data_IF_858236850788
#
_entry.id   IF_858236850788
#
_cell.length_a   1.000
_cell.length_b   1.000
_cell.length_c   1.000
_cell.angle_alpha   90.00
_cell.angle_beta   90.00
_cell.angle_gamma   90.00
#
_symmetry.space_group_name_H-M   'P 1'
#
loop_
_entity.id
_entity.type
_entity.pdbx_description
1 polymer ?
#
# COMPACT_ATOMS: atom_id res chain seq x y z
N UNK A 1 7.82 7.83 7.51
CA UNK A 1 8.01 7.62 6.07
C UNK A 1 9.37 7.22 5.79
N UNK A 2 10.37 6.61 5.36
CA UNK A 2 11.71 6.70 4.93
C UNK A 2 11.32 7.13 3.14
N UNK A 3 11.71 8.74 2.88
CA UNK A 3 11.87 9.29 2.12
C UNK A 3 12.93 8.72 1.24
N UNK A 4 13.33 7.90 0.79
CA UNK A 4 14.70 7.36 0.20
C UNK A 4 13.71 7.27 -0.79
N UNK A 5 14.42 7.73 -2.13
CA UNK A 5 14.04 7.86 -3.19
C UNK A 5 14.36 6.64 -4.24
N UNK A 6 14.99 6.13 -3.70
CA UNK A 6 15.51 4.42 -4.15
C UNK A 6 14.17 3.60 -3.81
N UNK A 7 13.08 3.95 -3.00
CA UNK A 7 12.08 2.84 -3.02
C UNK A 7 11.31 3.24 -4.28
N UNK A 8 11.22 4.67 -4.82
CA UNK A 8 10.36 5.06 -6.17
C UNK A 8 10.56 4.69 -7.22
N UNK A 9 11.21 4.37 -7.20
CA UNK A 9 12.19 3.33 -8.40
C UNK A 9 11.20 2.78 -8.87
N UNK A 10 10.56 2.71 -10.11
CA UNK A 10 9.76 1.50 -10.92
C UNK A 10 10.90 0.16 -10.93
N UNK A 11 10.11 -0.83 -10.41
CA UNK A 11 10.03 -2.19 -10.90
C UNK A 11 9.93 -2.80 -12.43
N UNK A 12 10.04 -3.92 -12.90
CA UNK A 12 9.93 -3.98 -14.49
C UNK A 12 9.13 -5.89 -13.75
N UNK A 13 8.00 -5.48 -14.68
CA UNK A 13 6.68 -6.31 -13.82
C UNK A 13 6.77 -7.05 -15.53
N UNK A 14 6.85 -8.81 -15.84
CA UNK A 14 6.41 -8.74 -17.20
C UNK A 14 6.85 -7.96 -18.23
N UNK A 15 8.05 -7.80 -18.41
CA UNK A 15 8.48 -6.44 -19.67
C UNK A 15 8.13 -5.26 -19.28
N UNK A 16 7.28 -4.73 -18.39
CA UNK A 16 6.77 -3.35 -18.45
C UNK A 16 6.93 -2.88 -16.62
N UNK A 17 7.90 -1.76 -16.69
CA UNK A 17 7.98 -1.16 -15.57
C UNK A 17 6.64 -0.33 -14.81
N UNK A 18 6.48 -0.50 -13.76
CA UNK A 18 5.12 -0.38 -12.72
C UNK A 18 6.05 0.26 -11.65
N UNK A 19 5.20 1.32 -11.06
CA UNK A 19 5.30 2.16 -10.05
C UNK A 19 5.08 0.87 -8.80
N UNK A 20 6.45 1.36 -7.94
CA UNK A 20 6.08 0.86 -6.69
C UNK A 20 5.00 1.01 -5.57
N UNK A 21 4.38 0.06 -4.99
CA UNK A 21 2.93 0.03 -3.97
C UNK A 21 3.68 0.28 -2.44
N UNK A 22 3.13 1.07 -1.56
CA UNK A 22 3.20 0.93 -0.44
C UNK A 22 1.51 1.02 0.33
N UNK A 23 1.52 0.29 1.36
CA UNK A 23 -0.08 0.82 2.30
C UNK A 23 0.63 0.80 3.26
N UNK A 24 -0.84 2.39 3.76
CA UNK A 24 -0.67 3.00 5.07
C UNK A 24 -1.43 2.52 5.75
N UNK A 25 -1.30 2.16 6.80
CA UNK A 25 -2.08 1.95 8.21
C UNK A 25 -2.09 3.18 9.26
N UNK A 26 -3.23 3.83 9.76
CA UNK A 26 -2.61 4.65 10.99
C UNK A 26 -2.83 4.10 12.08
N UNK A 27 -2.36 4.33 13.44
CA UNK A 27 -2.47 4.13 14.67
C UNK A 27 -3.06 5.39 15.43
N UNK A 28 -3.47 4.88 16.84
CA UNK A 28 -3.25 5.51 18.12
C UNK A 28 -3.05 6.88 18.21
N UNK A 29 -1.57 7.09 17.57
CA UNK A 29 -0.49 8.20 17.62
C UNK A 29 -1.41 9.25 17.58
N UNK A 30 -2.67 9.66 16.22
CA UNK A 30 -2.79 10.70 16.23
C UNK A 30 -3.62 11.48 18.03
N UNK A 31 -3.61 10.58 18.66
CA UNK A 31 -4.79 11.19 20.26
C UNK A 31 -6.27 10.34 19.74
N UNK A 32 -6.79 10.26 18.45
CA UNK A 32 -7.62 10.27 18.37
C UNK A 32 -8.14 8.22 18.15
N UNK A 33 -9.13 8.16 18.53
CA UNK A 33 -9.36 6.62 18.96
C UNK A 33 -9.01 6.05 17.77
N UNK A 34 -8.71 5.13 17.28
CA UNK A 34 -8.54 4.53 16.29
C UNK A 34 -8.30 2.65 17.10
N UNK A 35 -8.96 1.93 18.52
CA UNK A 35 -8.89 0.86 18.82
C UNK A 35 -8.52 -0.48 18.02
N UNK A 36 -9.13 -0.53 16.66
CA UNK A 36 -8.80 -1.74 16.10
C UNK A 36 -8.18 -1.75 14.75
N UNK A 37 -7.12 -0.57 14.81
CA UNK A 37 -6.12 -0.59 13.66
C UNK A 37 -5.23 -1.37 13.56
N UNK A 38 -5.18 -2.31 14.32
CA UNK A 38 -4.35 -4.52 13.96
C UNK A 38 -5.62 -4.76 13.04
N UNK A 39 -6.58 -4.52 12.94
CA UNK A 39 -7.62 -5.27 11.87
C UNK A 39 -6.92 -4.53 10.09
N UNK A 40 -6.71 -3.46 10.07
CA UNK A 40 -6.73 -2.93 9.05
C UNK A 40 -5.30 -3.20 8.98
N UNK A 41 -4.43 -3.54 10.02
CA UNK A 41 -2.46 -3.78 9.96
C UNK A 41 -2.79 -5.30 9.34
N UNK A 42 -3.30 -6.05 9.64
CA UNK A 42 -3.37 -6.95 9.12
C UNK A 42 -4.07 -7.19 8.17
N UNK A 43 -5.16 -6.48 7.40
CA UNK A 43 -5.52 -6.49 6.20
C UNK A 43 -4.81 -6.08 5.42
N UNK A 44 -3.67 -4.99 5.52
CA UNK A 44 -3.27 -4.29 4.59
C UNK A 44 -1.37 -5.66 4.57
N UNK A 45 -0.99 -6.13 5.28
CA UNK A 45 -0.45 -7.33 5.26
C UNK A 45 -0.97 -8.60 4.35
N UNK A 46 -2.13 -9.14 4.06
CA UNK A 46 -2.88 -9.49 3.56
C UNK A 46 -2.51 -9.57 1.92
N UNK A 47 -2.76 -7.98 1.51
CA UNK A 47 -3.19 -7.41 0.64
C UNK A 47 -1.18 -7.08 0.01
N UNK A 48 -0.36 -7.06 0.66
CA UNK A 48 0.96 -6.56 0.00
C UNK A 48 1.51 -7.60 -0.03
N UNK A 49 1.43 -9.27 0.68
CA UNK A 49 1.61 -10.31 0.31
C UNK A 49 0.74 -11.38 -0.64
N UNK A 50 -0.08 -10.74 -0.70
CA UNK A 50 -1.02 -11.13 -2.38
C UNK A 50 -0.45 -10.16 -3.66
N UNK A 51 -0.12 -9.08 -3.41
CA UNK A 51 0.43 -8.29 -4.44
C UNK A 51 1.91 -8.66 -4.62
N UNK A 52 2.37 -8.88 -3.53
CA UNK A 52 4.03 -9.48 -4.04
C UNK A 52 3.97 -10.92 -4.58
N UNK A 53 3.06 -11.71 -4.12
CA UNK A 53 2.83 -13.34 -4.89
C UNK A 53 2.32 -12.95 -6.36
N UNK A 54 1.76 -12.24 -6.62
CA UNK A 54 1.35 -11.73 -7.98
C UNK A 54 2.26 -11.27 -8.98
N UNK A 55 2.84 -10.33 -8.38
CA UNK A 55 3.90 -9.22 -8.90
C UNK A 55 5.10 -8.90 -7.82
N UNK A 56 6.19 -9.96 -8.05
CA UNK A 56 7.31 -9.87 -7.08
C UNK A 56 8.30 -8.90 -7.23
N UNK A 57 8.56 -7.57 -6.05
CA UNK A 57 8.71 -6.62 -5.80
C UNK A 57 8.01 -5.31 -6.38
N UNK A 58 6.72 -5.34 -6.44
CA UNK A 58 5.79 -4.44 -6.81
C UNK A 58 5.45 -3.48 -5.58
N UNK A 59 5.30 -4.91 -4.32
CA UNK A 59 5.02 -4.19 -2.57
C UNK A 59 6.09 -3.60 -2.40
N UNK A 60 5.94 -2.36 -1.65
CA UNK A 60 6.99 -2.01 -0.20
C UNK A 60 6.73 -2.44 1.02
N UNK A 61 5.79 -3.17 1.16
CA UNK A 61 5.39 -3.88 2.30
C UNK A 61 4.09 -2.59 2.85
N UNK A 62 3.72 -2.78 3.88
CA UNK A 62 3.22 -1.58 5.20
C UNK A 62 3.89 -1.05 6.13
N UNK A 63 3.32 0.70 5.78
CA UNK A 63 3.37 1.69 6.80
C UNK A 63 3.02 1.67 7.91
N UNK A 64 3.40 2.29 9.12
CA UNK A 64 2.90 2.68 10.40
C UNK A 64 2.64 4.19 10.20
N UNK A 65 1.71 4.54 9.40
CA UNK A 65 1.43 6.69 9.44
C UNK A 65 1.39 6.97 11.18
N UNK A 66 2.09 7.72 11.80
CA UNK A 66 1.67 8.41 12.90
C UNK A 66 1.30 9.78 12.74
N UNK A 67 0.30 10.15 13.75
CA UNK A 67 -0.07 11.46 13.64
C UNK A 67 -1.42 11.90 13.01
N UNK A 68 -2.05 11.05 11.63
CA UNK A 68 -3.16 11.22 11.21
C UNK A 68 -4.08 9.38 11.79
N UNK A 69 -5.08 9.92 11.05
CA UNK A 69 -6.63 8.64 11.47
C UNK A 69 -7.23 8.33 10.19
N UNK A 70 -7.39 9.16 9.58
CA UNK A 70 -7.82 9.22 7.72
C UNK A 70 -9.21 8.25 7.48
N UNK A 71 -9.90 8.20 8.82
CA UNK A 71 -11.21 7.27 8.81
C UNK A 71 -11.09 6.19 8.59
N UNK A 72 -9.44 5.33 8.47
CA UNK A 72 -9.29 4.14 9.12
C UNK A 72 -10.31 3.56 9.94
N UNK A 73 -10.80 4.00 11.10
CA UNK A 73 -11.33 3.73 12.13
C UNK A 73 -12.67 3.56 11.87
N UNK A 74 -13.33 3.23 10.84
CA UNK A 74 -14.55 3.17 10.34
C UNK A 74 -15.20 1.60 9.99
N UNK A 75 -13.53 1.19 9.35
CA UNK A 75 -13.69 -0.12 9.07
C UNK A 75 -12.98 -1.16 9.44
N UNK A 76 -12.84 -2.25 9.39
CA UNK A 76 -11.16 -3.14 9.57
C UNK A 76 -10.25 -3.38 8.76
N UNK A 77 -11.63 -3.14 7.47
CA UNK A 77 -10.47 -3.15 6.29
C UNK A 77 -10.00 -1.94 5.57
N UNK A 78 -10.20 -0.49 6.03
CA UNK A 78 -9.81 0.57 5.57
C UNK A 78 -8.55 1.09 5.82
N UNK A 79 -8.20 0.80 4.57
CA UNK A 79 -6.36 1.28 4.36
C UNK A 79 -6.09 2.29 2.97
N UNK A 80 -5.15 3.01 2.94
CA UNK A 80 -4.70 3.61 2.06
C UNK A 80 -3.52 3.00 1.29
N UNK A 81 -3.89 3.25 -0.16
CA UNK A 81 -2.57 2.68 -1.28
C UNK A 81 -1.98 3.69 -1.82
N UNK A 82 -0.66 3.77 -1.71
CA UNK A 82 -0.36 4.81 -2.22
C UNK A 82 0.36 4.10 -3.23
N UNK A 83 -0.07 4.23 -4.86
CA UNK A 83 1.06 3.70 -6.08
C UNK A 83 1.64 4.84 -6.85
N UNK A 84 3.05 4.88 -6.55
CA UNK A 84 4.09 5.42 -7.26
C UNK A 84 4.28 6.54 -6.36
N UNK A 85 5.00 7.93 -7.16
CA UNK A 85 5.35 8.73 -6.30
C UNK A 85 5.57 9.83 -7.46
N UNK A 86 6.21 11.52 -7.38
CA UNK A 86 6.14 12.31 -8.31
C UNK A 86 6.88 12.13 -9.66
N UNK A 87 8.03 11.02 -9.18
CA UNK A 87 9.02 10.31 -10.32
C UNK A 87 8.32 9.44 -11.32
N UNK A 88 7.15 9.11 -10.61
CA UNK A 88 6.78 7.97 -11.56
C UNK A 88 6.00 8.11 -12.80
N UNK A 89 5.76 7.54 -13.82
CA UNK A 89 4.54 8.32 -14.84
C UNK A 89 2.93 7.84 -14.48
N UNK A 90 2.04 7.97 -15.25
CA UNK A 90 0.71 7.63 -15.11
C UNK A 90 0.41 6.25 -15.49
N UNK A 91 0.86 6.58 -16.51
CA UNK A 91 1.12 4.91 -17.40
C UNK A 91 1.54 3.64 -16.02
N UNK A 92 3.05 3.73 -15.86
CA UNK A 92 3.61 2.98 -14.00
C UNK A 92 2.73 2.78 -13.26
N UNK A 93 2.17 3.65 -12.95
CA UNK A 93 0.76 3.92 -11.97
C UNK A 93 -0.50 2.86 -12.49
N UNK A 94 -0.94 3.10 -13.18
CA UNK A 94 -2.09 2.49 -14.06
C UNK A 94 -1.54 1.15 -13.87
N UNK A 95 -1.02 0.81 -14.38
CA UNK A 95 -0.20 -0.91 -14.56
C UNK A 95 -0.23 -1.63 -12.95
N UNK A 96 0.31 -0.65 -12.31
CA UNK A 96 0.84 -1.38 -10.99
C UNK A 96 -0.86 -1.38 -10.20
N UNK A 97 -1.87 -0.24 -10.15
CA UNK A 97 -3.37 -0.75 -10.13
C UNK A 97 -3.86 -1.60 -9.85
N UNK A 98 -3.55 -2.26 -11.31
CA UNK A 98 -4.29 -3.50 -11.63
C UNK A 98 -3.77 -4.62 -11.13
N UNK A 99 -2.27 -4.91 -10.61
CA UNK A 99 -1.49 -5.83 -9.63
C UNK A 99 -2.53 -5.51 -8.61
N UNK A 100 -2.46 -4.14 -7.61
CA UNK A 100 -3.56 -3.90 -6.65
C UNK A 100 -5.11 -4.24 -6.78
N UNK A 101 -5.47 -4.50 -7.71
CA UNK A 101 -7.01 -4.76 -7.52
C UNK A 101 -6.86 -6.20 -7.77
N UNK A 102 -5.73 -6.64 -8.35
CA UNK A 102 -6.22 -8.38 -8.38
C UNK A 102 -5.79 -9.20 -6.82
N UNK A 103 -4.65 -8.31 -6.22
CA UNK A 103 -4.06 -8.31 -5.02
C UNK A 103 -5.49 -8.33 -4.12
N UNK A 104 -6.30 -7.44 -4.20
CA UNK A 104 -7.60 -7.30 -3.12
C UNK A 104 -8.30 -7.95 -3.50
N UNK A 105 -8.90 -8.44 -4.41
CA UNK A 105 -9.77 -9.33 -5.00
C UNK A 105 -9.48 -11.11 -4.27
N UNK A 106 -8.04 -11.18 -4.36
CA UNK A 106 -7.79 -12.64 -3.70
C UNK A 106 -7.92 -12.85 -2.73
N UNK A 107 -7.97 -11.56 -1.39
CA UNK A 107 -7.97 -11.54 -0.06
C UNK A 107 -9.19 -10.91 0.44
N UNK A 108 -10.47 -10.23 -0.16
CA UNK A 108 -11.48 -10.18 -0.20
C UNK A 108 -12.13 -11.40 -0.03
#
# INVERSE_FOLDING_TARGET
MPADSASLKPVTIAGQKCARVIFIVSNESSGLAHPNWRANYAFALKVSAALDKVAPGLSRGVAIHKGGRFNQQMHDHAIIVEIGGTTNTLEEATRSARYVARAIAAVL
#
